data_IF_346966236486
#
_entry.id   IF_346966236486
#
_cell.length_a   1.000
_cell.length_b   1.000
_cell.length_c   1.000
_cell.angle_alpha   90.00
_cell.angle_beta   90.00
_cell.angle_gamma   90.00
#
_symmetry.space_group_name_H-M   'P 1'
#
loop_
_entity.id
_entity.type
_entity.pdbx_description
1 polymer ?
#
# COMPACT_ATOMS: atom_id res chain seq x y z
N UNK A 1 -20.81 3.86 16.73
CA UNK A 1 -19.69 4.04 16.26
C UNK A 1 -19.34 3.21 14.99
N UNK A 2 -18.84 4.56 14.10
CA UNK A 2 -18.07 3.83 12.67
C UNK A 2 -17.76 2.71 12.50
N UNK A 3 -17.46 1.81 12.14
CA UNK A 3 -17.10 0.49 11.91
C UNK A 3 -16.47 0.11 10.93
N UNK A 4 -14.95 -0.01 10.96
CA UNK A 4 -14.14 -0.28 9.40
C UNK A 4 -13.78 -1.72 9.43
N UNK A 5 -13.60 -2.41 8.76
CA UNK A 5 -13.07 -3.82 8.39
C UNK A 5 -11.69 -3.33 7.12
N UNK A 6 -10.25 -4.14 7.60
CA UNK A 6 -9.27 -3.71 7.09
C UNK A 6 -8.78 -4.80 6.76
N UNK A 7 -8.81 -5.64 5.56
CA UNK A 7 -8.24 -6.39 5.35
C UNK A 7 -6.59 -5.92 4.68
N UNK A 8 -5.70 -7.00 5.11
CA UNK A 8 -4.32 -6.64 4.90
C UNK A 8 -3.55 -6.20 6.27
N UNK A 9 -4.54 -5.60 7.08
CA UNK A 9 -4.56 -4.26 8.11
C UNK A 9 -2.74 -4.76 8.62
N UNK A 10 -2.22 -5.92 9.01
CA UNK A 10 -0.95 -5.97 9.73
C UNK A 10 0.10 -5.73 8.76
N UNK A 11 -0.27 -5.29 7.72
CA UNK A 11 1.15 -5.33 6.46
C UNK A 11 1.54 -3.55 6.33
N UNK A 12 2.38 -3.18 6.05
CA UNK A 12 3.08 -2.46 6.01
C UNK A 12 1.92 -0.70 5.92
N UNK A 13 1.56 -0.76 4.73
CA UNK A 13 0.47 0.22 4.57
C UNK A 13 -0.92 0.34 5.38
N UNK A 14 -1.16 -0.58 5.64
CA UNK A 14 -2.06 -1.38 6.20
C UNK A 14 -2.29 -0.92 8.07
N UNK A 15 -1.35 -1.19 8.56
CA UNK A 15 -0.72 -0.62 9.97
C UNK A 15 -0.71 0.94 10.06
N UNK A 16 -0.65 1.45 9.28
CA UNK A 16 -0.32 2.73 9.29
C UNK A 16 -1.54 3.13 9.30
N UNK A 17 -2.45 2.67 8.27
CA UNK A 17 -3.87 3.21 8.31
C UNK A 17 -4.64 2.62 9.08
N UNK A 18 -4.27 2.00 9.71
CA UNK A 18 -5.08 1.05 11.20
C UNK A 18 -4.75 2.52 12.39
N UNK A 19 -3.69 2.98 12.35
CA UNK A 19 -3.33 3.99 13.70
C UNK A 19 -4.02 5.36 13.22
N UNK A 20 -3.96 5.55 12.01
CA UNK A 20 -4.90 6.82 11.33
C UNK A 20 -6.59 6.63 11.43
N UNK A 21 -7.21 5.30 11.41
CA UNK A 21 -7.87 5.31 11.73
C UNK A 21 -8.34 5.63 13.11
N UNK A 22 -8.05 4.51 13.89
CA UNK A 22 -7.72 4.77 15.57
C UNK A 22 -7.43 6.04 16.20
N UNK A 23 -6.73 6.70 15.50
CA UNK A 23 -6.54 8.64 15.91
C UNK A 23 -8.28 9.14 15.44
N UNK A 24 -8.09 8.97 14.86
CA UNK A 24 -9.79 9.35 13.75
C UNK A 24 -10.70 9.15 14.56
N UNK A 25 -11.25 8.15 15.72
CA UNK A 25 -12.12 7.89 16.40
C UNK A 25 -12.72 6.35 15.63
N UNK A 26 -12.25 5.66 14.61
CA UNK A 26 -12.91 4.68 14.20
C UNK A 26 -12.67 3.39 14.98
N UNK A 27 -13.70 2.36 14.95
CA UNK A 27 -13.41 1.24 15.28
C UNK A 27 -13.34 0.78 14.20
N UNK A 28 -12.31 -0.18 14.48
CA UNK A 28 -10.87 -1.07 13.25
C UNK A 28 -11.31 -2.88 13.69
N UNK A 29 -11.99 -3.57 12.45
CA UNK A 29 -11.61 -5.08 12.53
C UNK A 29 -10.34 -5.29 11.65
N UNK A 30 -9.26 -5.52 11.83
CA UNK A 30 -8.37 -6.41 10.64
C UNK A 30 -8.31 -7.88 10.61
N UNK A 31 -8.41 -8.13 9.40
CA UNK A 31 -8.47 -9.47 8.92
C UNK A 31 -6.87 -9.62 8.41
N UNK A 32 -6.08 -10.71 8.35
CA UNK A 32 -5.08 -10.75 7.56
C UNK A 32 -4.72 -12.72 7.37
N UNK A 33 -3.76 -12.76 6.29
CA UNK A 33 -3.25 -14.56 6.92
C UNK A 33 -1.90 -14.38 7.08
N UNK A 34 -1.38 -13.65 7.52
CA UNK A 34 -0.01 -12.99 7.85
C UNK A 34 1.09 -13.67 7.00
N UNK A 35 0.87 -13.91 5.54
CA UNK A 35 1.67 -14.45 4.39
C UNK A 35 2.72 -12.98 4.35
N UNK A 36 2.76 -12.24 4.82
CA UNK A 36 3.61 -10.83 4.75
C UNK A 36 3.67 -9.80 6.08
N UNK A 37 3.32 -10.70 6.87
CA UNK A 37 3.38 -9.74 8.46
C UNK A 37 3.62 -10.98 9.42
N UNK A 38 4.50 -9.92 10.64
CA UNK A 38 4.71 -10.83 11.57
C UNK A 38 4.06 -10.94 12.81
N UNK A 39 3.73 -12.30 12.83
CA UNK A 39 3.37 -12.64 14.08
C UNK A 39 4.19 -12.76 15.26
N UNK A 40 4.70 -11.96 16.37
CA UNK A 40 5.45 -11.65 17.33
C UNK A 40 5.07 -11.27 18.76
N UNK A 41 4.93 -12.16 20.17
CA UNK A 41 4.20 -11.71 21.42
C UNK A 41 3.09 -12.60 21.31
N UNK A 42 2.95 -13.19 22.82
CA UNK A 42 2.36 -14.08 23.70
C UNK A 42 0.87 -13.43 23.59
N UNK A 43 0.01 -13.58 22.44
CA UNK A 43 -1.51 -13.02 22.33
C UNK A 43 -2.18 -13.07 21.22
N UNK A 44 -1.56 -13.63 20.10
CA UNK A 44 -2.55 -14.16 19.11
C UNK A 44 -2.44 -12.77 17.81
N UNK A 45 -1.54 -11.85 18.40
CA UNK A 45 -2.22 -10.53 17.22
C UNK A 45 -0.57 -10.21 17.16
N UNK A 46 -0.57 -9.80 15.12
CA UNK A 46 0.71 -8.84 14.88
C UNK A 46 1.39 -8.24 15.90
N UNK A 47 2.57 -7.91 15.92
CA UNK A 47 3.53 -7.00 16.48
C UNK A 47 3.39 -5.95 16.02
N UNK A 48 3.14 -5.56 14.59
CA UNK A 48 2.77 -3.83 13.96
C UNK A 48 1.40 -3.76 14.32
N UNK A 49 0.70 -4.59 15.01
CA UNK A 49 -0.75 -4.04 15.71
C UNK A 49 -0.50 -3.61 17.04
N UNK A 50 -0.15 -4.91 17.95
CA UNK A 50 0.17 -4.32 19.01
C UNK A 50 0.98 -3.11 19.49
N UNK A 51 1.82 -2.17 18.47
CA UNK A 51 2.65 -1.37 18.69
C UNK A 51 1.88 -0.09 18.03
N UNK A 52 1.19 -0.39 17.13
CA UNK A 52 -0.09 0.25 16.96
C UNK A 52 -0.94 0.87 18.07
N UNK A 53 -1.31 -0.05 18.80
CA UNK A 53 -1.87 0.04 20.27
C UNK A 53 -1.29 0.69 21.08
N UNK A 54 -0.15 0.41 21.10
CA UNK A 54 1.13 1.18 22.26
C UNK A 54 0.78 2.69 21.74
N UNK A 55 0.66 3.28 20.47
CA UNK A 55 1.17 4.49 20.06
C UNK A 55 -0.39 5.30 19.93
N UNK A 56 -1.09 4.38 20.14
CA UNK A 56 -2.70 5.03 19.89
C UNK A 56 -3.24 5.23 21.79
N UNK A 57 -3.22 4.17 22.35
CA UNK A 57 -3.76 3.60 23.12
C UNK A 57 -5.32 3.16 23.34
N UNK A 58 -5.54 2.71 21.83
CA UNK A 58 -6.51 1.91 21.92
C UNK A 58 -6.35 0.85 20.90
N UNK A 59 -7.56 0.37 20.94
CA UNK A 59 -7.86 -1.48 20.91
C UNK A 59 -7.78 -1.56 19.46
N UNK A 60 -7.30 -2.77 19.00
CA UNK A 60 -8.08 -3.32 17.86
C UNK A 60 -8.03 -4.68 17.74
N UNK A 61 -9.55 -4.73 16.79
CA UNK A 61 -9.81 -6.98 16.92
C UNK A 61 -9.51 -7.31 15.87
N UNK A 62 -8.96 -8.20 16.05
CA UNK A 62 -7.66 -8.79 15.05
C UNK A 62 -7.96 -10.84 14.72
N UNK A 63 -8.35 -10.82 13.59
CA UNK A 63 -8.27 -12.50 13.57
C UNK A 63 -7.17 -12.97 11.93
N UNK A 64 -6.92 -14.29 12.30
CA UNK A 64 -6.23 -14.63 11.24
C UNK A 64 -6.86 -15.08 10.18
N UNK A 65 -7.12 -14.60 8.65
CA UNK A 65 -8.11 -15.49 7.96
C UNK A 65 -7.39 -14.69 6.84
N UNK A 66 -7.80 -15.78 6.12
CA UNK A 66 -7.41 -15.65 4.35
C UNK A 66 -8.54 -15.52 3.73
N UNK A 67 -8.66 -14.64 2.69
CA UNK A 67 -9.84 -14.31 1.70
C UNK A 67 -10.21 -15.43 0.87
N UNK A 68 -9.80 -16.49 1.02
CA UNK A 68 -9.76 -17.82 0.38
C UNK A 68 -10.57 -18.81 0.60
N UNK A 69 -10.48 -18.73 2.67
CA UNK A 69 -11.55 -19.43 3.30
C UNK A 69 -13.11 -18.23 3.64
N UNK A 70 -13.60 -18.50 2.24
CA UNK A 70 -15.07 -18.32 2.76
C UNK A 70 -15.97 -18.04 3.55
N UNK A 71 -15.61 -19.44 3.80
CA UNK A 71 -16.81 -19.64 5.13
C UNK A 71 -16.76 -18.87 6.62
N UNK A 72 -15.42 -18.38 6.67
CA UNK A 72 -14.40 -17.79 8.08
C UNK A 72 -14.66 -16.72 7.25
N UNK A 73 -14.56 -16.28 6.33
CA UNK A 73 -14.88 -14.60 5.75
C UNK A 73 -16.18 -13.82 6.17
N UNK A 74 -17.23 -15.10 5.90
CA UNK A 74 -18.40 -15.15 6.25
C UNK A 74 -18.62 -14.69 7.94
N UNK A 75 -18.34 -15.82 8.26
CA UNK A 75 -18.33 -15.71 9.84
C UNK A 75 -18.04 -14.59 10.80
N UNK A 76 -16.46 -13.66 9.97
CA UNK A 76 -16.47 -12.73 11.07
C UNK A 76 -16.97 -11.45 9.99
N UNK A 77 -17.25 -11.30 8.54
CA UNK A 77 -18.21 -10.04 8.20
C UNK A 77 -19.76 -9.77 8.92
N UNK A 78 -19.95 -11.38 9.30
CA UNK A 78 -21.37 -11.33 10.09
C UNK A 78 -21.53 -11.26 11.52
N UNK A 79 -20.49 -11.50 12.45
CA UNK A 79 -20.33 -11.78 13.59
C UNK A 79 -19.61 -10.26 14.13
N UNK A 80 -18.79 -9.71 13.51
CA UNK A 80 -18.32 -8.71 13.94
C UNK A 80 -18.54 -7.32 13.08
N UNK A 81 -19.71 -7.28 12.45
CA UNK A 81 -19.65 -6.20 11.85
C UNK A 81 -21.60 -5.83 12.56
N UNK A 82 -22.09 -4.49 12.30
CA UNK A 82 -22.23 -3.96 10.83
C UNK A 82 -21.07 -3.37 10.67
N UNK A 83 -20.17 -3.49 9.70
CA UNK A 83 -19.13 -2.32 8.68
C UNK A 83 -19.68 -1.17 7.83
N UNK A 84 -19.21 -0.35 7.89
CA UNK A 84 -19.79 1.18 7.09
C UNK A 84 -18.77 0.93 5.88
N UNK A 85 -17.67 0.37 5.72
CA UNK A 85 -16.68 0.37 4.88
C UNK A 85 -15.70 -0.76 4.78
N UNK A 86 -14.88 -0.89 3.71
CA UNK A 86 -13.91 -1.94 4.11
C UNK A 86 -12.72 -1.23 3.42
N UNK A 87 -11.83 -1.36 3.87
CA UNK A 87 -10.28 -0.66 3.26
C UNK A 87 -9.74 -2.26 2.74
N UNK A 88 -9.50 -2.18 1.44
CA UNK A 88 -9.05 -3.56 1.21
C UNK A 88 -7.68 -3.15 0.49
N UNK A 89 -6.76 -3.80 1.42
CA UNK A 89 -5.16 -3.94 0.95
C UNK A 89 -4.46 -5.62 0.60
N UNK A 90 -5.07 -6.53 0.92
CA UNK A 90 -4.56 -7.57 1.51
C UNK A 90 -4.39 -8.15 -0.75
N UNK A 91 -3.58 -8.09 -0.74
CA UNK A 91 -2.80 -8.62 -1.96
C UNK A 91 -1.62 -8.82 -1.98
N UNK A 92 -0.97 -9.97 -2.65
CA UNK A 92 0.70 -9.87 -3.24
C UNK A 92 1.02 -9.15 -4.23
N UNK A 93 1.96 -8.30 -3.55
CA UNK A 93 2.41 -7.29 -4.25
C UNK A 93 3.78 -7.14 -4.98
N UNK A 94 4.60 -8.49 -5.17
CA UNK A 94 6.02 -8.15 -5.88
C UNK A 94 5.92 -8.25 -7.25
N UNK A 95 6.19 -7.03 -8.15
CA UNK A 95 6.34 -7.06 -9.59
C UNK A 95 6.98 -8.76 -10.04
N UNK A 96 8.33 -8.59 -9.50
CA UNK A 96 8.64 -9.45 -10.19
C UNK A 96 8.76 -11.60 -9.87
N UNK A 97 7.98 -11.51 -8.52
CA UNK A 97 7.51 -12.49 -8.30
C UNK A 97 6.05 -12.52 -8.95
N UNK A 98 5.61 -11.87 -9.48
CA UNK A 98 4.17 -11.97 -10.07
C UNK A 98 4.36 -12.55 -11.79
N UNK A 99 5.50 -12.07 -12.05
CA UNK A 99 5.92 -12.72 -13.67
C UNK A 99 6.59 -14.02 -13.40
N UNK A 100 6.88 -14.30 -12.16
CA UNK A 100 7.19 -16.02 -12.32
C UNK A 100 6.10 -16.68 -11.66
N UNK A 101 5.35 -16.18 -11.10
CA UNK A 101 4.08 -17.26 -10.15
C UNK A 101 2.50 -16.26 -10.42
N UNK A 102 2.43 -15.99 -12.14
CA UNK A 102 1.09 -15.55 -12.22
C UNK A 102 -0.25 -16.37 -11.99
N UNK A 103 -0.51 -16.87 -11.84
CA UNK A 103 -1.66 -17.88 -10.92
C UNK A 103 -1.46 -17.60 -9.88
N UNK A 104 -0.69 -17.52 -8.81
CA UNK A 104 -0.79 -17.00 -7.24
C UNK A 104 -1.69 -15.56 -7.34
N UNK A 105 -1.10 -14.63 -8.04
CA UNK A 105 -1.32 -13.54 -8.15
C UNK A 105 -2.61 -13.21 -8.45
N UNK A 106 -3.26 -14.08 -9.26
CA UNK A 106 -5.05 -14.16 -9.93
C UNK A 106 -5.34 -14.45 -9.04
N UNK A 107 -4.87 -15.89 -8.49
CA UNK A 107 -5.99 -16.21 -7.09
C UNK A 107 -5.91 -15.39 -6.13
N UNK A 108 -4.76 -15.22 -5.41
CA UNK A 108 -5.05 -13.98 -4.62
C UNK A 108 -4.99 -13.04 -4.59
N UNK A 109 -5.08 -12.08 -5.51
CA UNK A 109 -5.69 -10.70 -5.80
C UNK A 109 -6.75 -10.63 -6.35
N UNK A 110 -7.59 -11.50 -7.08
CA UNK A 110 -8.51 -11.78 -8.38
C UNK A 110 -9.55 -12.32 -6.97
N UNK A 111 -9.42 -13.69 -6.96
CA UNK A 111 -10.68 -14.63 -6.39
C UNK A 111 -10.99 -14.25 -4.96
N UNK A 112 -10.00 -13.70 -3.88
CA UNK A 112 -9.93 -13.41 -2.49
C UNK A 112 -10.55 -12.07 -2.59
N UNK A 113 -10.29 -11.40 -3.83
CA UNK A 113 -11.22 -10.15 -3.56
C UNK A 113 -12.89 -10.03 -4.16
N UNK A 114 -12.94 -11.36 -4.99
CA UNK A 114 -14.55 -11.16 -5.44
C UNK A 114 -15.36 -12.06 -4.48
N UNK A 115 -14.43 -13.05 -3.36
CA UNK A 115 -14.62 -13.54 -2.29
C UNK A 115 -15.06 -12.41 -1.51
N UNK A 116 -14.68 -11.42 -1.20
CA UNK A 116 -14.67 -10.41 -0.50
C UNK A 116 -15.54 -9.46 -0.77
N UNK A 117 -15.88 -8.93 -2.02
CA UNK A 117 -16.91 -8.20 -2.31
C UNK A 117 -18.21 -8.94 -2.08
N UNK A 118 -18.63 -10.24 -2.57
CA UNK A 118 -19.90 -11.28 -2.68
C UNK A 118 -20.04 -10.87 -0.91
N UNK A 119 -19.44 -11.41 0.08
CA UNK A 119 -19.26 -11.34 1.46
C UNK A 119 -19.90 -9.85 2.15
N UNK A 120 -19.39 -8.98 1.80
CA UNK A 120 -19.64 -7.51 1.97
C UNK A 120 -20.86 -7.22 1.45
N UNK A 121 -21.58 -7.61 0.05
CA UNK A 121 -22.70 -7.15 0.15
C UNK A 121 -23.57 -8.03 0.70
N UNK A 122 -23.50 -9.66 0.79
CA UNK A 122 -23.85 -10.23 1.70
C UNK A 122 -24.73 -9.87 3.20
N UNK A 123 -23.94 -8.43 3.61
CA UNK A 123 -23.58 -8.12 4.68
C UNK A 123 -24.30 -6.63 4.80
N UNK A 124 -24.89 -6.35 3.42
CA UNK A 124 -25.09 -4.87 3.18
C UNK A 124 -23.67 -3.89 3.47
N UNK A 125 -22.48 -3.94 3.55
CA UNK A 125 -21.41 -3.64 3.58
C UNK A 125 -20.92 -2.89 1.88
N UNK A 126 -21.63 -1.71 1.05
CA UNK A 126 -21.25 -1.86 0.51
C UNK A 126 -20.55 -0.49 -0.12
N UNK A 127 -19.51 -0.28 0.86
CA UNK A 127 -18.38 0.93 0.33
C UNK A 127 -16.92 0.21 0.52
N UNK A 128 -16.38 0.02 -0.43
CA UNK A 128 -14.97 -0.42 -0.48
C UNK A 128 -14.13 1.00 -0.74
N UNK A 129 -12.84 0.96 0.17
CA UNK A 129 -11.62 1.98 -0.16
C UNK A 129 -10.28 0.62 -0.72
N UNK A 130 -10.47 0.54 -2.41
CA UNK A 130 -9.64 -0.47 -3.02
C UNK A 130 -7.79 0.22 -3.10
N UNK A 131 -7.52 -0.60 -2.64
CA UNK A 131 -5.42 -0.58 -2.47
C UNK A 131 -5.52 -0.68 -4.33
N UNK A 132 -5.62 0.24 -5.21
CA UNK A 132 -4.53 -0.16 -6.57
C UNK A 132 -3.50 0.67 -6.83
N UNK A 133 -2.98 0.63 -7.82
CA UNK A 133 -1.41 0.92 -8.22
C UNK A 133 -1.06 1.68 -9.04
N UNK A 134 -0.33 2.59 -9.40
CA UNK A 134 0.13 3.21 -10.70
C UNK A 134 0.40 2.18 -11.71
N UNK A 135 1.01 1.46 -11.05
CA UNK A 135 1.15 0.18 -12.22
C UNK A 135 0.03 0.10 -13.19
N UNK A 136 -1.44 0.32 -12.91
CA UNK A 136 -2.59 0.13 -13.98
C UNK A 136 -2.47 0.85 -15.09
N UNK A 137 -1.86 1.92 -15.10
CA UNK A 137 -1.20 2.85 -16.26
C UNK A 137 -0.39 2.23 -17.35
N UNK A 138 0.54 0.78 -17.00
CA UNK A 138 1.41 0.42 -17.56
C UNK A 138 2.44 1.21 -18.10
N UNK A 139 3.38 1.51 -18.98
CA UNK A 139 4.10 2.18 -19.88
C UNK A 139 3.47 3.41 -19.79
N UNK A 140 3.60 4.62 -19.13
CA UNK A 140 3.31 6.40 -19.34
C UNK A 140 3.36 6.19 -21.08
N UNK A 141 2.34 6.97 -21.59
CA UNK A 141 2.07 7.83 -22.46
C UNK A 141 2.14 9.06 -22.63
N UNK A 142 2.20 9.50 -21.17
CA UNK A 142 2.82 11.09 -21.34
C UNK A 142 3.04 11.21 -19.62
N UNK A 143 3.39 12.31 -18.75
CA UNK A 143 3.62 12.57 -17.73
C UNK A 143 3.10 14.16 -17.43
N UNK A 144 2.87 14.29 -16.27
CA UNK A 144 2.38 13.21 -15.15
C UNK A 144 1.25 12.62 -15.19
N UNK A 145 1.35 11.27 -14.66
CA UNK A 145 0.15 10.70 -14.94
C UNK A 145 -1.30 11.29 -13.97
N UNK A 146 -2.37 11.25 -15.06
CA UNK A 146 -3.38 11.98 -14.37
C UNK A 146 -4.32 11.13 -13.83
N UNK A 147 -5.83 10.91 -13.41
CA UNK A 147 -6.75 9.73 -13.52
C UNK A 147 -7.30 9.64 -14.95
N UNK A 148 -7.04 10.35 -16.62
CA UNK A 148 -7.84 10.22 -17.15
C UNK A 148 -6.59 9.63 -17.86
N UNK A 149 -5.24 9.13 -18.07
CA UNK A 149 -4.45 8.52 -18.45
C UNK A 149 -5.01 7.00 -18.92
N UNK A 150 -5.09 6.42 -19.90
CA UNK A 150 -5.12 4.88 -20.17
C UNK A 150 -4.86 4.07 -19.16
N UNK A 151 -5.54 3.14 -19.08
CA UNK A 151 -5.19 1.37 -17.78
C UNK A 151 -5.58 0.71 -18.88
N UNK A 152 -4.97 -0.61 -18.25
CA UNK A 152 -4.59 -1.67 -18.80
C UNK A 152 -4.06 -2.14 -19.93
N UNK A 153 -2.64 -1.36 -20.19
CA UNK A 153 -1.24 -1.63 -21.01
C UNK A 153 -0.42 -2.21 -19.67
N UNK A 154 -0.88 -2.70 -18.87
CA UNK A 154 -0.21 -3.66 -18.01
C UNK A 154 1.03 -4.07 -18.24
N UNK A 155 2.35 -4.26 -17.69
CA UNK A 155 3.59 -4.52 -17.68
C UNK A 155 3.74 -6.38 -17.31
N UNK A 156 2.93 -6.22 -15.84
CA UNK A 156 3.33 -7.76 -15.34
C UNK A 156 1.73 -7.93 -14.99
N UNK A 157 2.14 -9.11 -14.41
CA UNK A 157 0.60 -10.31 -13.34
C UNK A 157 0.45 -8.97 -12.70
N UNK A 158 1.05 -8.62 -11.53
CA UNK A 158 0.44 -7.76 -10.63
C UNK A 158 -0.02 -6.93 -11.14
N UNK A 159 0.34 -6.14 -11.98
CA UNK A 159 -0.45 -4.81 -12.25
C UNK A 159 -1.90 -5.38 -12.84
N UNK A 160 -2.22 -5.60 -13.98
CA UNK A 160 -3.02 -6.53 -14.71
C UNK A 160 -3.93 -7.38 -13.46
N UNK A 161 -3.65 -7.93 -12.03
CA UNK A 161 -4.82 -7.89 -10.97
C UNK A 161 -5.26 -6.51 -10.55
N UNK A 162 -4.60 -5.62 -10.49
CA UNK A 162 -5.03 -4.56 -9.91
C UNK A 162 -5.78 -3.74 -10.89
N UNK A 163 -5.58 -4.00 -12.20
CA UNK A 163 -6.95 -3.02 -13.21
C UNK A 163 -8.07 -4.32 -13.00
N UNK A 164 -8.02 -5.50 -13.57
CA UNK A 164 -9.12 -5.94 -13.64
C UNK A 164 -9.93 -6.14 -11.87
N UNK A 165 -9.31 -5.97 -11.12
CA UNK A 165 -9.90 -5.42 -9.86
C UNK A 165 -10.89 -3.97 -10.13
N UNK A 166 -10.22 -3.15 -10.74
CA UNK A 166 -10.37 -1.76 -10.93
C UNK A 166 -11.63 -1.73 -11.68
N UNK A 167 -11.84 -2.88 -12.97
CA UNK A 167 -13.23 -3.14 -13.78
C UNK A 167 -14.28 -3.65 -13.05
N UNK A 168 -13.80 -4.80 -12.37
CA UNK A 168 -15.02 -5.42 -11.53
C UNK A 168 -15.62 -5.13 -10.91
N UNK A 169 -14.98 -4.03 -9.86
CA UNK A 169 -15.52 -2.41 -8.86
C UNK A 169 -16.44 -1.83 -10.13
N UNK A 170 -15.63 -1.00 -11.10
CA UNK A 170 -16.83 -0.66 -11.84
C UNK A 170 -17.98 -1.21 -11.95
N UNK A 171 -18.11 -2.38 -13.02
CA UNK A 171 -19.09 -3.57 -12.90
C UNK A 171 -20.05 -3.66 -11.95
N UNK A 172 -19.21 -4.18 -10.69
CA UNK A 172 -20.37 -4.11 -9.18
C UNK A 172 -20.97 -2.57 -8.98
N UNK A 173 -20.01 -1.77 -8.88
CA UNK A 173 -21.13 -0.36 -8.80
C UNK A 173 -22.16 0.21 -9.65
N UNK A 174 -22.09 -0.45 -11.18
CA UNK A 174 -22.99 -0.29 -12.00
C UNK A 174 -24.35 -1.13 -12.36
N UNK A 175 -24.12 -2.19 -12.04
CA UNK A 175 -24.82 -3.06 -11.53
C UNK A 175 -26.15 -2.86 -10.11
N UNK A 176 -25.13 -2.22 -9.38
CA UNK A 176 -26.02 -2.13 -8.00
C UNK A 176 -25.62 -0.29 -7.42
N UNK A 177 -26.24 0.45 -8.03
CA UNK A 177 -26.23 2.00 -7.49
C UNK A 177 -25.65 2.51 -6.08
N UNK A 178 -26.00 1.32 -5.24
CA UNK A 178 -25.79 1.52 -4.20
C UNK A 178 -24.52 1.26 -3.46
N UNK A 179 -23.52 0.56 -4.10
CA UNK A 179 -22.33 0.47 -3.99
C UNK A 179 -21.49 1.85 -4.42
N UNK A 180 -20.41 2.42 -3.37
CA UNK A 180 -19.36 3.31 -3.42
C UNK A 180 -18.05 2.56 -3.61
N UNK A 181 -17.13 2.74 -4.59
CA UNK A 181 -16.13 1.93 -4.43
C UNK A 181 -14.92 3.57 -4.58
N UNK A 182 -14.24 3.69 -4.08
CA UNK A 182 -12.87 4.59 -4.37
C UNK A 182 -11.27 3.87 -4.54
N UNK A 183 -11.31 3.81 -5.96
CA UNK A 183 -9.66 2.97 -6.14
C UNK A 183 -8.54 4.03 -5.85
N UNK A 184 -8.20 3.21 -5.15
CA UNK A 184 -6.50 4.70 -4.48
C UNK A 184 -5.24 4.32 -5.38
N UNK A 185 -4.51 4.67 -6.26
CA UNK A 185 -3.74 4.23 -7.21
C UNK A 185 -2.76 5.04 -6.83
N UNK A 186 -1.85 4.34 -5.51
CA UNK A 186 -0.70 4.44 -5.28
C UNK A 186 0.42 4.24 -5.97
N UNK A 187 1.24 5.63 -5.75
CA UNK A 187 2.88 5.63 -6.33
C UNK A 187 3.81 4.48 -5.57
N UNK A 188 4.78 5.19 -4.82
CA UNK A 188 5.88 4.17 -4.31
C UNK A 188 5.75 4.75 -2.61
N UNK A 189 4.49 4.29 -1.48
CA UNK A 189 5.16 4.47 -0.51
C UNK A 189 6.11 3.85 0.29
N UNK A 190 7.09 5.07 0.99
CA UNK A 190 8.19 4.98 1.94
C UNK A 190 8.04 5.82 2.78
N UNK A 191 9.40 5.41 3.98
CA UNK A 191 8.61 5.95 5.34
C UNK A 191 8.39 5.62 6.38
N UNK A 192 8.27 5.82 7.63
CA UNK A 192 7.12 4.80 8.41
C UNK A 192 6.75 5.89 9.67
N UNK A 193 6.47 5.39 10.21
CA UNK A 193 5.86 6.36 11.95
C UNK A 193 6.37 7.05 12.28
N UNK A 194 6.36 8.50 12.54
CA UNK A 194 7.57 9.07 13.38
C UNK A 194 8.24 8.46 14.91
N UNK A 195 7.30 7.85 15.46
CA UNK A 195 7.58 6.87 16.69
C UNK A 195 9.24 6.03 16.53
N UNK A 196 9.25 5.40 15.16
CA UNK A 196 9.80 4.50 14.99
C UNK A 196 9.90 3.28 15.10
N UNK A 197 8.35 3.53 16.27
CA UNK A 197 7.57 1.87 16.23
C UNK A 197 6.94 1.24 15.29
N UNK A 198 6.91 1.24 14.54
CA UNK A 198 5.88 0.81 12.83
C UNK A 198 6.71 1.26 11.94
N UNK A 199 7.21 0.39 10.86
CA UNK A 199 7.24 0.70 9.27
C UNK A 199 7.60 -0.68 8.66
N UNK A 200 8.01 -0.67 7.49
CA UNK A 200 8.14 -2.19 6.92
C UNK A 200 8.83 -2.76 7.45
N UNK A 201 8.45 -3.96 6.97
CA UNK A 201 9.18 -5.30 7.46
C UNK A 201 8.52 -6.27 6.47
N UNK A 202 9.22 -6.34 5.70
CA UNK A 202 8.85 -7.58 4.43
C UNK A 202 9.71 -9.04 4.81
N UNK A 203 9.29 -10.07 4.75
CA UNK A 203 9.73 -11.01 5.18
C UNK A 203 10.56 -11.44 4.19
N UNK A 204 11.72 -11.81 4.04
CA UNK A 204 12.89 -12.69 3.28
C UNK A 204 13.93 -11.07 2.93
N UNK A 205 13.77 -11.42 1.79
CA UNK A 205 14.59 -10.55 0.59
C UNK A 205 13.72 -9.46 0.43
N UNK A 206 13.58 -8.55 0.45
CA UNK A 206 12.75 -6.90 0.08
C UNK A 206 12.83 -7.14 -1.47
N UNK A 207 11.94 -7.05 -2.17
CA UNK A 207 11.60 -6.58 -3.73
C UNK A 207 11.56 -4.94 -3.84
N UNK A 208 11.19 -4.22 -2.68
CA UNK A 208 11.48 -2.98 -2.90
C UNK A 208 12.78 -1.87 -2.55
N UNK A 209 12.98 -0.93 -3.19
CA UNK A 209 13.90 -0.15 -3.32
C UNK A 209 14.28 0.36 -1.53
N UNK A 210 13.65 0.92 -1.17
CA UNK A 210 13.65 1.54 0.42
C UNK A 210 14.29 1.07 1.56
N UNK A 211 13.19 -0.64 1.55
CA UNK A 211 13.70 -1.58 2.52
C UNK A 211 15.01 -2.04 2.44
N UNK A 212 15.21 -2.17 0.89
CA UNK A 212 16.76 -3.03 0.60
C UNK A 212 17.78 -1.92 1.38
N UNK A 213 17.57 -0.14 0.72
CA UNK A 213 18.27 0.80 1.10
C UNK A 213 18.80 0.81 2.33
N UNK A 214 17.63 0.68 3.35
CA UNK A 214 17.49 0.57 4.95
C UNK A 214 18.44 -0.69 5.48
N UNK A 215 18.25 -1.95 4.90
CA UNK A 215 19.12 -3.07 5.48
C UNK A 215 20.13 -3.17 5.37
N UNK A 216 20.90 -2.58 4.34
CA UNK A 216 22.82 -2.25 3.53
C UNK A 216 22.67 -1.03 4.91
N UNK A 217 22.01 0.37 5.03
CA UNK A 217 22.37 1.17 6.12
C UNK A 217 22.73 0.07 7.25
N UNK A 218 21.80 -0.67 7.70
CA UNK A 218 21.83 -1.13 9.02
C UNK A 218 22.87 -2.49 9.21
N UNK A 219 23.47 -2.49 7.93
CA UNK A 219 24.53 -4.06 7.85
C UNK A 219 23.96 -5.47 8.09
N UNK A 220 22.77 -5.49 7.34
CA UNK A 220 22.04 -6.86 6.89
C UNK A 220 22.47 -7.37 5.71
N UNK A 221 22.95 -6.56 4.65
CA UNK A 221 23.09 -6.51 3.36
C UNK A 221 24.55 -5.99 3.15
N UNK A 222 25.30 -6.33 2.01
CA UNK A 222 26.64 -5.99 1.53
C UNK A 222 26.18 -4.55 0.72
N UNK A 223 25.55 -4.87 -0.31
CA UNK A 223 25.06 -3.50 -0.81
C UNK A 223 23.30 -4.08 -1.71
N UNK A 224 23.36 -2.59 -2.30
CA UNK A 224 22.46 -2.62 -3.04
C UNK A 224 22.55 -2.74 -4.73
N UNK A 225 21.65 -3.52 -5.39
CA UNK A 225 21.20 -3.82 -6.62
C UNK A 225 20.68 -2.78 -7.18
N UNK A 226 20.96 -1.98 -8.11
CA UNK A 226 20.52 -0.54 -9.02
C UNK A 226 20.38 -1.54 -9.97
N UNK A 227 18.94 -1.89 -10.69
CA UNK A 227 18.61 -2.19 -12.09
C UNK A 227 18.51 -0.99 -13.27
N UNK A 228 19.56 -1.40 -13.93
CA UNK A 228 19.85 -0.23 -14.91
C UNK A 228 20.15 1.14 -14.37
N UNK A 229 21.07 1.29 -15.26
CA UNK A 229 21.37 3.38 -15.42
C UNK A 229 21.02 3.65 -16.54
N UNK A 230 20.71 3.04 -18.13
CA UNK A 230 20.85 3.54 -19.55
C UNK A 230 19.51 3.97 -19.74
N UNK A 231 18.49 4.08 -18.50
CA UNK A 231 17.03 4.62 -18.67
C UNK A 231 17.33 6.14 -18.91
N UNK A 232 15.94 6.61 -20.17
CA UNK A 232 15.87 7.71 -20.73
C UNK A 232 15.50 8.75 -19.66
N UNK A 233 16.57 9.02 -18.80
CA UNK A 233 16.40 9.79 -16.89
C UNK A 233 17.31 10.39 -16.43
N UNK A 234 17.04 11.39 -16.48
CA UNK A 234 18.52 12.71 -15.96
C UNK A 234 20.16 11.60 -14.98
N UNK A 235 19.87 10.64 -14.72
CA UNK A 235 21.01 10.09 -14.00
C UNK A 235 20.92 8.42 -14.81
N UNK A 236 20.38 8.11 -15.57
CA UNK A 236 20.03 6.85 -16.07
C UNK A 236 19.35 6.06 -15.38
N UNK A 237 19.11 6.20 -13.80
CA UNK A 237 18.00 5.29 -12.99
C UNK A 237 16.86 5.53 -13.34
N UNK A 238 16.20 4.39 -12.52
CA UNK A 238 14.30 4.27 -12.50
C UNK A 238 13.99 5.85 -11.55
N UNK A 239 12.93 6.55 -12.36
CA UNK A 239 12.46 7.84 -11.72
C UNK A 239 10.91 6.98 -11.59
N UNK A 240 10.51 7.70 -9.85
CA UNK A 240 9.22 6.87 -9.26
C UNK A 240 9.08 8.36 -8.58
N UNK A 241 7.46 8.13 -8.09
CA UNK A 241 6.70 9.65 -7.31
C UNK A 241 6.85 8.41 -6.11
N UNK A 242 7.68 8.73 -5.09
CA UNK A 242 7.93 8.70 -3.52
C UNK A 242 6.96 9.39 -3.02
N UNK A 243 5.83 8.56 -1.80
CA UNK A 243 4.95 8.95 -1.07
C UNK A 243 4.99 8.72 0.35
N UNK A 244 5.16 9.54 1.09
CA UNK A 244 5.50 9.03 2.67
C UNK A 244 4.22 8.44 2.91
N UNK A 245 4.16 7.03 4.21
CA UNK A 245 3.62 6.24 4.34
C UNK A 245 1.98 6.51 5.15
N UNK A 246 2.96 7.81 6.21
CA UNK A 246 1.52 8.35 7.02
C UNK A 246 0.57 9.03 5.88
N UNK A 247 1.19 10.20 4.82
CA UNK A 247 0.53 10.65 4.03
C UNK A 247 -0.82 9.95 3.35
N UNK A 248 0.08 8.40 2.99
CA UNK A 248 -0.64 7.86 2.13
C UNK A 248 -2.07 7.23 3.16
N UNK A 249 -1.25 6.78 4.29
CA UNK A 249 -2.86 6.71 5.43
C UNK A 249 -3.78 7.42 5.80
N UNK A 250 -3.18 8.76 5.67
CA UNK A 250 -4.59 10.06 5.52
C UNK A 250 -5.49 10.13 4.60
N UNK A 251 -4.85 9.87 3.62
CA UNK A 251 -5.31 9.47 2.13
C UNK A 251 -6.52 8.69 2.23
N UNK A 252 -6.61 7.61 2.89
CA UNK A 252 -7.43 6.22 3.19
C UNK A 252 -8.85 7.11 3.87
N UNK A 253 -8.40 8.04 5.01
CA UNK A 253 -9.50 8.65 6.08
C UNK A 253 -10.20 9.75 4.99
N UNK A 254 -9.08 10.12 4.31
CA UNK A 254 -9.80 11.31 3.01
C UNK A 254 -10.77 10.29 2.45
N UNK A 255 -10.37 9.16 1.66
CA UNK A 255 -11.39 8.28 1.07
C UNK A 255 -12.63 7.64 1.63
N UNK A 256 -12.33 7.52 3.05
CA UNK A 256 -13.45 6.79 3.53
C UNK A 256 -14.52 8.11 3.85
N UNK A 257 -13.70 9.16 4.28
CA UNK A 257 -14.92 10.37 3.92
C UNK A 257 -15.49 10.66 3.76
N UNK A 258 -14.96 11.05 2.05
CA UNK A 258 -15.75 10.89 0.70
C UNK A 258 -16.84 9.79 0.40
N UNK A 259 -16.48 8.66 0.56
CA UNK A 259 -17.17 7.77 0.49
C UNK A 259 -18.71 7.69 1.73
N UNK A 260 -18.36 8.35 2.27
CA UNK A 260 -19.53 8.49 3.29
C UNK A 260 -20.54 9.71 2.87
N UNK A 261 -19.67 10.77 1.72
CA UNK A 261 -20.76 11.83 1.38
C UNK A 261 -22.35 11.35 0.71
N UNK A 262 -22.99 11.94 0.97
CA UNK A 262 -24.35 11.67 -0.05
C UNK A 262 -23.81 11.75 -1.60
N UNK A 263 -23.37 12.58 -1.89
CA UNK A 263 -22.94 13.29 -3.16
C UNK A 263 -21.93 12.36 -3.80
N UNK A 264 -21.22 11.71 -3.48
CA UNK A 264 -20.17 10.42 -3.37
C UNK A 264 -21.27 9.18 -4.05
N UNK A 265 -21.17 8.69 -5.35
CA UNK A 265 -21.97 7.22 -5.80
C UNK A 265 -21.12 6.60 -7.06
N UNK A 266 -21.26 5.76 -6.99
CA UNK A 266 -20.73 4.47 -8.34
C UNK A 266 -19.25 4.60 -7.94
N UNK A 267 -18.09 4.40 -8.87
CA UNK A 267 -16.71 4.10 -8.57
C UNK A 267 -15.89 5.72 -8.94
N UNK A 268 -15.09 5.51 -8.62
CA UNK A 268 -14.24 6.74 -8.77
C UNK A 268 -12.17 6.02 -8.64
N UNK A 269 -11.79 6.91 -9.12
CA UNK A 269 -10.32 6.41 -8.61
C UNK A 269 -9.74 7.55 -8.42
N UNK A 270 -8.85 7.72 -7.74
CA UNK A 270 -7.64 8.52 -7.22
C UNK A 270 -6.11 8.49 -7.20
N UNK A 271 -5.42 9.18 -7.60
CA UNK A 271 -3.83 8.83 -7.92
C UNK A 271 -3.35 9.30 -6.44
N UNK A 272 -2.72 8.97 -4.82
CA UNK A 272 -2.60 9.33 -4.24
C UNK A 272 -0.49 9.29 -4.53
N UNK A 273 0.48 10.53 -4.81
CA UNK A 273 1.46 10.60 -4.97
C UNK A 273 1.54 12.00 -4.48
N UNK A 274 2.80 12.60 -4.79
CA UNK A 274 3.60 13.78 -4.33
C UNK A 274 3.46 14.92 -5.15
N UNK A 275 3.56 13.97 -6.76
CA UNK A 275 3.18 14.66 -8.17
C UNK A 275 5.78 15.07 -8.35
N UNK A 276 5.98 14.65 -7.74
CA UNK A 276 7.07 14.52 -7.79
C UNK A 276 8.32 13.24 -8.11
N UNK A 277 8.83 13.05 -8.93
CA UNK A 277 9.65 11.74 -9.52
C UNK A 277 10.60 12.07 -9.10
N UNK A 278 11.20 10.94 -8.50
CA UNK A 278 12.90 11.21 -7.90
C UNK A 278 13.59 9.96 -8.27
N UNK A 279 15.00 9.77 -8.81
CA UNK A 279 15.52 8.43 -9.14
C UNK A 279 16.17 7.63 -8.13
N UNK A 280 16.54 6.44 -8.87
CA UNK A 280 16.92 5.66 -7.91
C UNK A 280 18.47 5.78 -6.78
N UNK A 281 19.01 6.97 -7.43
CA UNK A 281 20.61 7.20 -6.63
C UNK A 281 20.01 8.59 -6.09
N UNK A 282 19.00 9.30 -6.25
CA UNK A 282 18.48 10.41 -5.57
C UNK A 282 18.20 9.85 -4.61
N UNK A 283 17.54 9.01 -4.53
CA UNK A 283 16.78 8.35 -3.21
C UNK A 283 17.96 7.57 -2.24
N UNK A 284 19.01 7.15 -2.73
CA UNK A 284 20.59 6.70 -2.52
C UNK A 284 20.95 7.67 -1.66
N UNK A 285 20.95 9.01 -2.53
CA UNK A 285 21.92 9.97 -1.21
C UNK A 285 21.06 10.67 -0.40
N UNK A 286 19.59 10.69 -0.63
CA UNK A 286 18.70 11.34 0.39
C UNK A 286 18.65 9.93 1.25
N UNK A 287 18.85 8.93 1.56
CA UNK A 287 18.97 8.24 2.63
C UNK A 287 20.75 8.06 3.50
N UNK A 288 21.93 8.17 2.61
CA UNK A 288 23.03 8.37 3.05
C UNK A 288 22.23 9.69 4.29
N UNK A 289 22.32 10.73 3.73
CA UNK A 289 21.98 12.04 4.37
C UNK A 289 21.08 11.73 6.10
N UNK A 290 20.14 11.07 5.53
CA UNK A 290 19.33 10.65 6.58
C UNK A 290 20.10 9.86 7.81
N UNK A 291 21.05 8.61 7.49
CA UNK A 291 21.85 7.66 8.29
C UNK A 291 22.82 7.99 8.68
N UNK A 292 23.83 9.08 8.02
CA UNK A 292 24.80 9.36 8.48
C UNK A 292 26.04 8.48 7.60
N UNK A 293 25.95 7.49 6.70
CA UNK A 293 26.60 6.57 6.31
C UNK A 293 26.65 6.43 4.82
N UNK A 294 27.12 5.76 4.18
CA UNK A 294 27.35 5.65 3.01
C UNK A 294 26.79 4.40 3.01
N UNK A 295 25.63 4.60 1.63
CA UNK A 295 25.09 3.36 1.09
C UNK A 295 25.86 2.04 0.00
N UNK A 296 26.85 1.09 0.23
CA UNK A 296 27.25 0.37 -1.10
C UNK A 296 26.41 0.12 -2.10
N UNK A 297 26.50 0.39 -3.31
CA UNK A 297 25.28 -0.20 -4.67
C UNK A 297 26.32 -0.46 -5.42
N UNK A 298 25.76 -2.05 -6.31
CA UNK A 298 25.91 -2.02 -7.77
C UNK A 298 25.32 -2.11 -8.66
N UNK A 299 25.58 -1.48 -9.68
CA UNK A 299 24.79 -1.38 -10.97
C UNK A 299 24.14 -2.67 -11.58
N UNK A 300 23.54 -3.48 -12.04
CA UNK A 300 22.99 -4.45 -12.59
C UNK A 300 22.13 -4.45 -13.90
N UNK A 301 21.81 -5.37 -14.10
CA UNK A 301 20.98 -5.26 -15.39
C UNK A 301 19.69 -5.24 -15.24
N UNK A 302 18.56 -4.34 -16.23
CA UNK A 302 17.72 -3.83 -15.79
C UNK A 302 16.59 -5.01 -15.41
N UNK A 303 16.07 -4.71 -14.36
CA UNK A 303 14.82 -5.74 -14.33
C UNK A 303 13.44 -5.97 -14.92
N UNK A 304 12.91 -7.28 -15.19
CA UNK A 304 11.64 -7.27 -16.10
C UNK A 304 10.40 -6.40 -15.79
N UNK A 305 10.02 -5.64 -16.79
CA UNK A 305 8.92 -5.22 -15.90
C UNK A 305 8.68 -3.61 -15.42
N UNK A 306 10.01 -3.33 -15.33
CA UNK A 306 10.61 -1.96 -14.93
C UNK A 306 10.18 -0.91 -16.06
N UNK A 307 9.47 0.28 -16.36
CA UNK A 307 9.65 1.73 -16.92
C UNK A 307 10.54 2.65 -16.52
N UNK A 308 10.68 3.36 -17.25
CA UNK A 308 11.68 4.89 -17.02
C UNK A 308 11.49 4.93 -15.89
N UNK A 309 9.86 6.36 -16.04
CA UNK A 309 9.96 7.33 -15.45
C UNK A 309 8.29 7.23 -15.05
N UNK A 310 7.67 7.22 -13.86
CA UNK A 310 6.31 7.23 -13.50
C UNK A 310 6.14 8.15 -12.09
N UNK A 311 5.25 9.38 -12.43
CA UNK A 311 4.73 10.01 -11.20
C UNK A 311 3.55 10.62 -11.33
N UNK A 312 2.86 10.91 -10.47
CA UNK A 312 1.45 11.53 -10.32
C UNK A 312 1.02 12.92 -10.92
N UNK A 313 -0.36 13.50 -11.20
CA UNK A 313 -0.38 14.20 -11.14
C UNK A 313 -1.72 13.68 -9.78
N UNK A 314 -1.83 14.98 -8.72
CA UNK A 314 -2.53 14.69 -7.43
C UNK A 314 -3.97 15.52 -7.56
N UNK A 315 -3.98 16.37 -8.73
CA UNK A 315 -4.83 17.54 -8.64
C UNK A 315 -6.01 17.20 -7.91
N UNK A 316 -6.94 15.95 -8.65
CA UNK A 316 -8.11 15.06 -8.33
C UNK A 316 -8.21 15.29 -6.62
N UNK A 317 -7.17 14.30 -6.40
CA UNK A 317 -6.95 13.82 -4.96
C UNK A 317 -7.56 15.40 -3.83
N UNK A 318 -6.42 16.40 -4.42
CA UNK A 318 -6.41 17.81 -3.45
C UNK A 318 -7.99 18.16 -3.84
N UNK A 319 -8.84 18.29 -4.74
CA UNK A 319 -9.91 19.09 -5.16
C UNK A 319 -11.04 18.28 -4.86
N UNK A 320 -11.17 16.76 -4.91
CA UNK A 320 -12.32 16.15 -4.74
C UNK A 320 -12.39 14.94 -3.25
N UNK A 321 -11.13 15.03 -2.48
CA UNK A 321 -10.92 14.26 -1.57
C UNK A 321 -9.94 15.51 -0.38
N UNK A 322 -9.91 16.56 -0.76
CA UNK A 322 -8.89 17.61 0.09
C UNK A 322 -8.03 17.53 0.99
N UNK A 323 -6.98 16.18 -0.01
CA UNK A 323 -5.82 15.61 0.89
C UNK A 323 -4.53 15.63 -0.13
N UNK A 324 -3.66 16.30 0.17
CA UNK A 324 -1.99 16.73 -0.21
C UNK A 324 -1.02 15.89 0.58
N UNK A 325 -0.36 15.13 -0.02
CA UNK A 325 1.25 14.41 0.90
C UNK A 325 2.17 15.76 0.84
N UNK A 326 2.24 15.85 2.06
CA UNK A 326 3.00 16.87 3.09
C UNK A 326 4.46 16.67 2.91
N UNK A 327 4.67 15.55 3.11
CA UNK A 327 6.09 15.40 3.32
C UNK A 327 6.97 14.92 2.44
N UNK A 328 8.22 15.32 2.78
CA UNK A 328 9.56 15.59 1.93
C UNK A 328 10.40 14.33 1.64
N UNK A 329 10.79 13.78 0.27
CA UNK A 329 11.73 12.27 0.89
C UNK A 329 13.00 12.80 2.00
N UNK A 330 13.22 13.97 2.23
CA UNK A 330 14.16 13.72 3.49
C UNK A 330 13.51 13.56 4.45
N UNK A 331 11.56 13.74 5.02
CA UNK A 331 11.44 12.96 6.50
C UNK A 331 11.39 11.48 5.81
N UNK A 332 10.98 11.12 4.77
CA UNK A 332 10.75 9.67 4.62
C UNK A 332 12.18 9.14 4.55
N UNK A 333 12.90 9.04 4.63
CA UNK A 333 14.50 8.64 4.67
C UNK A 333 14.65 8.65 5.92
N UNK A 334 14.04 9.66 7.07
CA UNK A 334 14.32 10.20 7.97
C UNK A 334 14.14 8.95 9.48
N UNK A 335 12.42 9.32 8.80
CA UNK A 335 11.64 8.34 9.24
C UNK A 335 11.46 6.27 9.04
N UNK A 336 12.01 6.38 7.58
CA UNK A 336 12.36 4.98 7.63
C UNK A 336 13.56 4.39 8.47
N UNK A 337 14.96 5.69 8.39
CA UNK A 337 16.07 5.11 8.87
C UNK A 337 16.02 5.60 10.53
N UNK A 338 14.79 5.98 11.25
CA UNK A 338 14.71 5.98 13.01
C UNK A 338 14.23 4.94 13.09
N UNK A 339 12.89 4.16 12.22
CA UNK A 339 12.60 2.73 12.28
C UNK A 339 13.54 1.60 12.31
N UNK A 340 14.63 1.41 11.48
CA UNK A 340 15.27 0.79 10.88
C UNK A 340 16.66 0.17 11.63
N UNK A 341 16.93 1.57 12.43
CA UNK A 341 17.83 1.84 13.34
C UNK A 341 17.79 1.10 14.87
N UNK A 342 16.19 1.46 14.91
CA UNK A 342 15.49 0.94 16.40
C UNK A 342 15.43 -0.72 16.10
N UNK A 343 15.13 -0.89 15.14
CA UNK A 343 14.11 -2.02 14.57
C UNK A 343 15.75 -2.94 13.42
N UNK A 344 16.34 -3.23 13.82
CA UNK A 344 17.24 -3.52 12.70
C UNK A 344 16.90 -4.75 11.98
N UNK A 345 16.30 -5.80 13.13
CA UNK A 345 15.80 -7.16 12.19
C UNK A 345 14.63 -6.74 11.87
N UNK A 346 14.07 -5.44 12.10
CA UNK A 346 12.54 -5.80 11.79
C UNK A 346 11.72 -5.87 13.12
N UNK A 347 10.38 -6.69 13.24
CA UNK A 347 9.24 -6.52 14.19
C UNK A 347 10.21 -7.98 15.03
N UNK A 348 11.01 -8.81 14.54
CA UNK A 348 11.37 -10.10 14.69
C UNK A 348 12.74 -9.62 15.30
N UNK A 349 12.78 -9.92 17.02
CA UNK A 349 13.77 -9.97 17.82
C UNK A 349 15.34 -10.29 17.43
#
# INVERSE_FOLDING_TARGET
MTRILVTGGAGYVGSHTVLVLLQEGYEVMVIDNMVNAVLEGSGGKPESLNRVEKITGKTVDFEIIDLMDLEALRRVVKTKGPFESCIHFAALKSVGESCQQPLRYYRNNGTGSINLLEVLGENNCKSIIFSSSATVYGDPQYLPLDEKHPTGSCTNPYGKTKFIMEEIMRDVCTADPEWKAIMLRYFNPVGAHASGLIGEDPLGIPNNLMPFIAQVAVGRRKALQVFGNDYDTPDGTGVRDYIHVMDLAVGHVAAVRRAKEDSFKGWKAFNLGTGKGNSVLQMVAAFEAAAGNKIAYDIVPRRSGDIATSYADCSLAATELKWTAKKTIADMCADTWRWQSGNPKGFAA
#
